data_IF_301740760672
#
_entry.id   IF_301740760672
#
_cell.length_a   1.000
_cell.length_b   1.000
_cell.length_c   1.000
_cell.angle_alpha   90.00
_cell.angle_beta   90.00
_cell.angle_gamma   90.00
#
_symmetry.space_group_name_H-M   'P 1'
#
loop_
_entity.id
_entity.type
_entity.pdbx_description
1 polymer ?
#
# COMPACT_ATOMS: atom_id res chain seq x y z
N UNK A 1 -25.50 47.32 -48.06
CA UNK A 1 -25.11 46.34 -47.78
C UNK A 1 -24.64 46.24 -46.36
N UNK A 2 -26.11 45.69 -46.00
CA UNK A 2 -26.10 46.15 -43.98
C UNK A 2 -24.93 45.75 -43.08
N UNK A 3 -24.38 46.85 -42.30
CA UNK A 3 -23.72 46.66 -41.26
C UNK A 3 -24.32 45.89 -39.73
N UNK A 4 -24.33 44.62 -40.04
CA UNK A 4 -24.91 43.80 -38.08
C UNK A 4 -24.08 44.56 -37.27
N UNK A 5 -24.68 45.32 -36.53
CA UNK A 5 -24.72 45.65 -35.01
C UNK A 5 -24.41 44.27 -34.01
N UNK A 6 -23.36 43.91 -33.78
CA UNK A 6 -23.22 42.41 -33.47
C UNK A 6 -23.33 42.79 -31.31
N UNK A 7 -24.46 42.62 -30.93
CA UNK A 7 -24.87 43.55 -29.47
C UNK A 7 -24.19 41.82 -28.93
N UNK A 8 -22.55 42.39 -28.20
CA UNK A 8 -22.40 41.56 -27.67
C UNK A 8 -23.17 41.45 -25.58
N UNK A 9 -24.72 40.96 -25.69
CA UNK A 9 -25.04 40.81 -24.30
C UNK A 9 -23.71 40.44 -23.00
N UNK A 10 -23.82 42.28 -22.40
CA UNK A 10 -23.00 42.25 -21.35
C UNK A 10 -23.73 41.64 -20.20
N UNK A 11 -24.05 40.40 -20.13
CA UNK A 11 -24.69 39.86 -18.61
C UNK A 11 -23.91 39.97 -18.08
N UNK A 12 -23.78 40.78 -16.77
CA UNK A 12 -23.69 41.47 -15.39
C UNK A 12 -22.69 39.96 -14.70
N UNK A 13 -21.27 40.10 -14.80
CA UNK A 13 -20.87 39.48 -13.89
C UNK A 13 -21.14 39.63 -13.01
N UNK A 14 -21.95 39.21 -11.94
CA UNK A 14 -21.83 38.91 -10.41
C UNK A 14 -20.66 38.81 -9.96
N UNK A 15 -19.61 39.40 -9.40
CA UNK A 15 -18.63 38.99 -9.04
C UNK A 15 -18.43 38.41 -7.42
N UNK A 16 -17.98 37.38 -7.29
CA UNK A 16 -18.22 36.63 -5.76
C UNK A 16 -18.11 37.70 -4.27
N UNK A 17 -18.33 37.66 -3.35
CA UNK A 17 -18.35 38.54 -2.57
C UNK A 17 -17.19 38.44 -1.82
N UNK A 18 -16.55 39.10 -0.93
CA UNK A 18 -15.48 38.85 -0.28
C UNK A 18 -15.94 37.93 1.13
N UNK A 19 -17.31 38.27 1.45
CA UNK A 19 -17.59 37.20 2.44
C UNK A 19 -18.01 36.37 2.20
N UNK A 20 -18.44 35.54 0.72
CA UNK A 20 -18.87 34.49 0.37
C UNK A 20 -17.44 33.66 0.32
N UNK A 21 -16.32 34.17 -0.15
CA UNK A 21 -14.90 33.38 0.14
C UNK A 21 -14.68 33.32 1.41
N UNK A 22 -14.88 34.08 2.58
CA UNK A 22 -14.50 34.08 3.53
C UNK A 22 -15.31 33.07 4.28
N UNK A 23 -16.46 32.90 4.09
CA UNK A 23 -17.57 31.95 4.87
C UNK A 23 -16.78 30.42 4.53
N UNK A 24 -16.73 30.21 2.88
CA UNK A 24 -16.31 28.79 2.18
C UNK A 24 -14.96 28.40 2.88
N UNK A 25 -13.67 29.28 2.94
CA UNK A 25 -12.62 29.03 3.64
C UNK A 25 -12.81 28.50 5.42
N UNK A 26 -13.70 29.17 5.89
CA UNK A 26 -14.05 29.19 7.42
C UNK A 26 -14.31 27.55 7.81
N UNK A 27 -15.62 27.49 6.91
CA UNK A 27 -16.38 25.73 6.96
C UNK A 27 -15.31 25.10 6.40
N UNK A 28 -14.13 25.21 5.46
CA UNK A 28 -13.49 24.04 5.06
C UNK A 28 -12.26 23.82 6.14
N UNK A 29 -11.89 25.00 6.49
CA UNK A 29 -10.93 24.85 7.86
C UNK A 29 -11.14 24.03 9.21
N UNK A 30 -12.94 24.50 9.48
CA UNK A 30 -13.58 23.60 10.82
C UNK A 30 -13.07 21.96 10.05
N UNK A 31 -13.49 21.60 9.24
CA UNK A 31 -14.32 20.49 8.27
C UNK A 31 -12.52 19.47 8.29
N UNK A 32 -11.69 20.26 7.84
CA UNK A 32 -10.29 19.64 7.48
C UNK A 32 -10.19 19.35 9.05
N UNK A 33 -9.95 20.08 10.32
CA UNK A 33 -9.40 19.84 11.65
C UNK A 33 -10.06 18.87 11.86
N UNK A 34 -11.22 18.56 11.46
CA UNK A 34 -12.15 16.79 12.60
C UNK A 34 -11.57 15.75 11.36
N UNK A 35 -11.28 16.62 9.99
CA UNK A 35 -11.15 15.17 8.73
C UNK A 35 -9.75 14.36 8.90
N UNK A 36 -9.37 15.15 8.92
CA UNK A 36 -7.50 14.79 8.77
C UNK A 36 -7.28 13.74 10.04
N UNK A 37 -7.11 13.86 11.28
CA UNK A 37 -6.97 13.14 12.36
C UNK A 37 -7.42 11.24 11.60
N UNK A 38 -8.84 11.28 11.43
CA UNK A 38 -9.84 10.29 10.91
C UNK A 38 -9.04 10.07 9.66
N UNK A 39 -8.31 10.18 8.60
CA UNK A 39 -8.24 9.96 7.54
C UNK A 39 -6.52 9.83 7.73
N UNK A 40 -5.77 10.42 8.31
CA UNK A 40 -4.17 9.72 9.10
C UNK A 40 -4.83 8.26 10.05
N UNK A 41 -5.20 8.22 10.54
CA UNK A 41 -5.91 7.10 11.48
C UNK A 41 -6.06 5.86 10.23
N UNK A 42 -7.16 6.11 9.60
CA UNK A 42 -7.65 5.09 8.31
C UNK A 42 -6.53 4.60 7.90
N UNK A 43 -5.66 5.62 7.08
CA UNK A 43 -4.11 5.19 6.42
C UNK A 43 -3.19 4.55 7.02
N UNK A 44 -3.13 4.42 8.21
CA UNK A 44 -2.20 3.72 9.18
C UNK A 44 -3.11 2.24 9.35
N UNK A 45 -4.08 2.12 9.35
CA UNK A 45 -4.82 0.61 9.40
C UNK A 45 -5.23 0.44 8.25
N UNK A 46 -4.99 0.48 7.09
CA UNK A 46 -5.01 0.17 5.31
C UNK A 46 -3.52 0.15 5.14
N UNK A 47 -2.37 0.41 6.05
CA UNK A 47 -1.09 0.30 5.52
C UNK A 47 -0.76 -0.99 6.58
N UNK A 48 -1.34 -1.57 7.58
CA UNK A 48 -1.65 -2.33 8.48
C UNK A 48 -1.93 -3.70 7.73
N UNK A 49 -3.19 -3.46 7.38
CA UNK A 49 -3.93 -4.48 6.85
C UNK A 49 -3.33 -4.56 5.25
N UNK A 50 -2.72 -3.76 4.96
CA UNK A 50 -1.97 -4.33 3.37
C UNK A 50 -0.44 -5.53 3.87
N UNK A 51 0.36 -5.04 4.81
CA UNK A 51 1.37 -5.29 5.11
C UNK A 51 1.24 -6.84 5.76
N UNK A 52 -0.07 -6.96 6.05
CA UNK A 52 -0.33 -8.46 6.86
C UNK A 52 -1.22 -9.20 5.36
N UNK A 53 -1.40 -8.14 4.58
CA UNK A 53 -2.00 -9.07 3.08
C UNK A 53 -0.83 -9.25 2.80
N UNK A 54 0.25 -9.13 2.32
CA UNK A 54 1.80 -9.18 1.69
C UNK A 54 2.28 -10.44 2.96
N UNK A 55 2.37 -9.95 3.82
CA UNK A 55 3.10 -11.01 4.78
C UNK A 55 2.34 -12.80 4.87
N UNK A 56 0.30 -12.64 4.64
CA UNK A 56 -0.01 -13.83 4.80
C UNK A 56 0.08 -14.67 3.07
N UNK A 57 0.63 -13.89 2.05
CA UNK A 57 0.72 -14.17 0.81
C UNK A 57 2.01 -14.75 0.91
N UNK A 58 3.21 -14.46 1.30
CA UNK A 58 4.73 -14.62 1.73
C UNK A 58 4.57 -16.35 2.62
N UNK A 59 3.62 -16.22 4.00
CA UNK A 59 3.82 -17.02 4.60
C UNK A 59 3.12 -18.60 3.89
N UNK A 60 1.83 -18.30 2.68
CA UNK A 60 1.62 -19.10 2.29
C UNK A 60 2.25 -19.81 1.36
N UNK A 61 3.34 -18.95 0.96
CA UNK A 61 4.07 -19.64 -0.51
C UNK A 61 5.81 -20.23 -0.27
N UNK A 62 5.87 -19.73 1.45
CA UNK A 62 6.69 -20.73 1.77
C UNK A 62 6.09 -21.41 2.24
N UNK A 63 5.06 -21.96 2.49
CA UNK A 63 4.57 -23.30 3.48
C UNK A 63 4.32 -24.20 2.24
N UNK A 64 3.33 -24.12 0.81
CA UNK A 64 3.68 -24.59 -0.08
C UNK A 64 5.31 -25.10 -1.00
N UNK A 65 5.93 -23.94 -0.49
CA UNK A 65 7.19 -24.62 -1.27
C UNK A 65 8.15 -25.40 -0.58
N UNK A 66 7.96 -25.28 0.88
CA UNK A 66 8.12 -26.46 1.68
C UNK A 66 7.52 -28.05 1.82
N UNK A 67 6.20 -27.85 1.28
CA UNK A 67 5.18 -29.08 1.06
C UNK A 67 5.53 -29.38 -0.20
N UNK A 68 6.40 -28.83 -1.20
CA UNK A 68 6.83 -29.05 -2.13
C UNK A 68 8.13 -30.08 -2.47
N UNK A 69 8.97 -29.34 -1.94
CA UNK A 69 10.20 -29.61 -1.07
C UNK A 69 10.27 -30.91 -0.41
N UNK A 70 9.19 -31.29 0.72
CA UNK A 70 9.07 -32.36 0.96
C UNK A 70 8.80 -33.64 -0.02
N UNK A 71 7.80 -33.22 -0.57
CA UNK A 71 7.62 -34.32 -1.64
C UNK A 71 8.18 -35.19 -2.67
N UNK A 72 9.46 -33.92 -2.61
CA UNK A 72 10.42 -34.36 -3.85
C UNK A 72 10.20 -34.27 -5.24
N UNK A 73 9.18 -32.74 -5.14
CA UNK A 73 8.41 -31.70 -6.53
C UNK A 73 10.04 -31.02 -7.18
N UNK A 74 10.15 -31.04 -8.63
CA UNK A 74 11.05 -31.05 -9.20
C UNK A 74 10.85 -29.08 -9.31
N UNK A 75 9.49 -28.59 -8.58
CA UNK A 75 9.37 -26.95 -8.71
C UNK A 75 9.45 -26.48 -7.79
N UNK A 76 9.98 -26.84 -6.44
CA UNK A 76 11.05 -26.82 -5.30
C UNK A 76 11.86 -25.75 -5.54
N UNK A 77 11.98 -24.38 -4.97
CA UNK A 77 12.93 -23.57 -4.91
C UNK A 77 14.02 -23.52 -3.68
N UNK A 78 15.11 -23.05 -3.86
CA UNK A 78 16.12 -23.47 -2.29
C UNK A 78 15.90 -22.04 -1.87
N UNK A 79 15.40 -21.63 -0.55
CA UNK A 79 14.55 -20.32 0.16
C UNK A 79 15.95 -20.51 1.48
N UNK A 80 16.79 -19.59 1.00
CA UNK A 80 17.86 -19.81 2.40
C UNK A 80 17.61 -18.47 3.26
N UNK A 81 17.34 -17.06 3.05
CA UNK A 81 17.02 -16.10 3.62
C UNK A 81 15.32 -15.20 3.32
N UNK A 82 15.13 -14.56 4.54
CA UNK A 82 13.68 -14.27 4.22
C UNK A 82 13.18 -13.39 2.84
N UNK A 83 14.29 -12.46 2.75
CA UNK A 83 14.26 -12.56 0.90
C UNK A 83 13.60 -12.85 0.04
N UNK A 84 14.49 -14.02 0.29
CA UNK A 84 14.38 -14.95 -1.27
C UNK A 84 12.66 -14.87 -1.31
N UNK A 85 11.56 -14.91 -0.33
CA UNK A 85 10.14 -15.18 -0.61
C UNK A 85 9.66 -14.42 -1.98
N UNK A 86 10.17 -13.28 -2.11
CA UNK A 86 9.53 -12.60 -3.31
C UNK A 86 10.12 -14.27 -4.42
N UNK A 87 10.60 -14.94 -4.79
CA UNK A 87 10.80 -15.76 -5.57
C UNK A 87 9.39 -16.65 -5.71
N UNK A 88 9.05 -16.58 -4.21
CA UNK A 88 8.07 -18.17 -4.13
C UNK A 88 6.81 -17.28 -4.96
N UNK A 89 6.73 -15.96 -4.83
CA UNK A 89 5.36 -15.29 -5.44
C UNK A 89 5.00 -14.80 -6.85
N UNK A 90 4.25 -15.66 -7.50
CA UNK A 90 3.91 -15.44 -8.76
C UNK A 90 4.07 -14.07 -8.97
N UNK A 91 3.83 -12.93 -8.52
CA UNK A 91 3.53 -11.29 -8.86
C UNK A 91 5.30 -11.38 -8.78
N UNK A 92 6.26 -11.74 -8.20
CA UNK A 92 7.54 -11.11 -7.74
C UNK A 92 7.53 -10.06 -6.29
N UNK A 93 8.72 -9.50 -6.33
CA UNK A 93 9.06 -8.34 -5.63
C UNK A 93 7.66 -7.10 -5.75
N UNK A 94 7.29 -6.72 -5.33
CA UNK A 94 6.86 -4.90 -5.45
C UNK A 94 7.44 -4.28 -4.90
N UNK A 95 7.48 -3.11 -6.07
CA UNK A 95 8.23 -1.83 -5.42
C UNK A 95 8.36 -1.08 -4.12
N UNK A 96 7.06 -1.42 -3.51
CA UNK A 96 6.16 -0.74 -2.18
C UNK A 96 6.81 -0.91 -0.95
N UNK A 97 7.46 -2.73 -1.08
CA UNK A 97 7.18 -3.85 0.05
C UNK A 97 8.55 -4.04 0.74
N UNK A 98 9.41 -4.29 1.58
CA UNK A 98 10.47 -4.94 1.51
C UNK A 98 10.71 -5.92 2.64
N UNK A 99 11.12 -7.03 2.67
CA UNK A 99 11.47 -7.60 3.68
C UNK A 99 12.77 -7.63 4.13
N UNK A 100 12.84 -7.68 5.50
CA UNK A 100 13.99 -7.31 6.25
C UNK A 100 15.45 -9.14 6.10
N UNK A 101 15.72 -8.64 5.03
CA UNK A 101 16.79 -10.27 4.91
C UNK A 101 16.90 -10.76 6.40
N UNK A 102 17.29 -12.32 6.61
CA UNK A 102 17.49 -13.14 7.88
C UNK A 102 17.54 -14.43 7.27
N UNK A 103 18.49 -15.06 7.58
CA UNK A 103 18.92 -16.51 7.24
C UNK A 103 17.36 -17.22 8.02
N UNK A 104 17.02 -18.50 6.84
CA UNK A 104 16.08 -19.18 7.46
C UNK A 104 16.80 -20.47 7.77
N UNK A 105 16.74 -21.49 9.09
CA UNK A 105 17.06 -22.54 9.27
C UNK A 105 16.57 -23.35 8.67
N UNK A 106 17.22 -24.65 8.16
CA UNK A 106 16.56 -25.12 7.59
C UNK A 106 15.73 -26.73 8.70
N UNK A 107 14.71 -26.56 8.60
CA UNK A 107 13.77 -27.39 9.15
C UNK A 107 12.97 -26.68 10.31
N UNK A 108 13.61 -24.95 10.94
CA UNK A 108 12.81 -24.45 11.70
C UNK A 108 12.41 -23.11 11.20
N UNK A 109 10.62 -23.08 11.58
CA UNK A 109 10.27 -21.92 11.34
C UNK A 109 11.05 -20.44 11.68
N UNK A 110 11.56 -19.88 10.89
CA UNK A 110 11.89 -18.78 11.13
C UNK A 110 10.82 -16.97 10.84
N UNK A 111 10.95 -16.62 11.54
CA UNK A 111 10.20 -15.06 11.74
C UNK A 111 10.97 -14.08 10.61
N UNK A 112 10.01 -13.91 10.01
CA UNK A 112 10.21 -13.16 8.86
C UNK A 112 9.38 -11.94 8.46
N UNK A 113 9.88 -10.39 8.28
CA UNK A 113 8.97 -9.14 8.84
C UNK A 113 9.39 -8.29 6.77
N UNK A 114 8.06 -8.31 7.00
CA UNK A 114 7.50 -7.24 5.75
C UNK A 114 7.25 -5.95 6.36
N UNK A 115 8.40 -5.00 5.64
CA UNK A 115 7.97 -3.77 5.67
C UNK A 115 7.13 -3.49 4.50
N UNK A 116 6.22 -2.19 5.14
CA UNK A 116 5.45 -1.50 3.82
C UNK A 116 6.25 0.26 3.36
N UNK A 117 5.20 0.85 2.29
CA UNK A 117 5.91 1.90 1.71
C UNK A 117 5.71 3.61 3.18
N UNK A 118 6.21 4.08 2.79
CA UNK A 118 7.04 5.41 3.65
C UNK A 118 5.73 6.01 2.54
N UNK A 119 5.01 7.44 3.46
CA UNK A 119 5.03 7.38 4.62
C UNK A 119 4.64 7.16 6.17
N UNK A 120 3.04 6.05 5.56
CA UNK A 120 2.39 5.68 6.80
C UNK A 120 3.46 4.04 6.19
N UNK A 121 4.19 3.72 6.93
CA UNK A 121 4.95 2.48 7.01
C UNK A 121 4.11 1.54 7.86
N UNK A 122 3.73 0.40 7.78
CA UNK A 122 3.40 -0.91 8.48
C UNK A 122 4.34 -1.84 8.54
N UNK A 123 4.02 -2.48 9.08
CA UNK A 123 5.37 -3.73 9.22
C UNK A 123 4.72 -5.08 9.56
N UNK A 124 4.64 -6.23 9.04
CA UNK A 124 4.01 -7.45 9.64
C UNK A 124 5.47 -8.76 9.66
N UNK A 125 5.06 -9.82 10.12
CA UNK A 125 5.34 -10.42 10.38
C UNK A 125 4.76 -11.90 9.67
N UNK A 126 6.00 -12.81 9.30
CA UNK A 126 5.39 -13.92 8.43
C UNK A 126 6.40 -15.34 8.71
N UNK A 127 5.74 -16.46 8.86
CA UNK A 127 7.23 -17.47 9.27
C UNK A 127 7.88 -18.29 7.98
N UNK A 128 8.72 -17.81 7.82
CA UNK A 128 9.51 -18.65 6.87
C UNK A 128 10.53 -20.45 7.01
N UNK A 129 9.97 -21.50 6.26
CA UNK A 129 10.79 -21.88 6.74
C UNK A 129 11.25 -22.68 5.25
N UNK A 130 12.49 -23.53 5.56
CA UNK A 130 13.33 -24.27 4.35
C UNK A 130 13.37 -25.32 4.66
N UNK A 131 13.02 -26.62 3.54
CA UNK A 131 13.15 -27.92 3.18
C UNK A 131 14.61 -28.28 3.90
N UNK A 132 15.60 -28.12 3.02
CA UNK A 132 16.99 -28.60 3.31
C UNK A 132 18.25 -27.53 2.42
#
# INVERSE_FOLDING_TARGET
>A
MTARKRDIDRKAQAGFTLIELIAVIVILGLLSAVAIPKFLDLQDEAAEAAAAGVAGGLASAFALNYAACAAGDAGCETVDDCDDGWTLLEGGQTADYTITAGPIVVGKPTTCTVTGPTPQSATANFTGIRFN
#
